data_IF_083056293055
#
_entry.id   IF_083056293055
#
_cell.length_a   1.000
_cell.length_b   1.000
_cell.length_c   1.000
_cell.angle_alpha   90.00
_cell.angle_beta   90.00
_cell.angle_gamma   90.00
#
_symmetry.space_group_name_H-M   'P 1'
#
loop_
_entity.id
_entity.type
_entity.pdbx_description
1 polymer ?
#
# COMPACT_ATOMS: atom_id res chain seq x y z
N UNK A 1 -4.34 7.39 22.28
CA UNK A 1 -4.16 6.61 21.94
C UNK A 1 -2.94 5.42 23.14
N UNK A 2 -3.32 4.48 23.66
CA UNK A 2 -2.61 3.98 25.09
C UNK A 2 -2.03 2.59 24.39
N UNK A 3 -1.58 2.01 25.69
CA UNK A 3 -0.90 0.93 25.51
C UNK A 3 -1.95 0.14 25.01
N UNK A 4 -2.77 -0.19 25.41
CA UNK A 4 -3.66 -1.21 25.26
C UNK A 4 -4.34 -1.03 23.60
N UNK A 5 -4.39 0.52 22.66
CA UNK A 5 -4.83 1.20 21.71
C UNK A 5 -3.57 -0.04 20.49
N UNK A 6 -2.50 0.02 21.52
CA UNK A 6 -0.99 -0.14 20.41
C UNK A 6 -0.87 -1.46 20.80
N UNK A 7 -1.79 -2.72 21.20
CA UNK A 7 -1.49 -4.31 21.22
C UNK A 7 -2.65 -4.57 20.12
N UNK A 8 -3.98 -3.91 20.53
CA UNK A 8 -5.00 -3.92 19.78
C UNK A 8 -4.17 -3.90 18.89
N UNK A 9 -3.55 -2.66 18.08
CA UNK A 9 -3.03 -2.49 16.50
C UNK A 9 -1.99 -3.58 16.19
N UNK A 10 -1.09 -3.67 17.11
CA UNK A 10 0.10 -4.89 16.69
C UNK A 10 -0.57 -6.22 16.58
N UNK A 11 -1.65 -6.61 17.11
CA UNK A 11 -2.53 -7.87 17.23
C UNK A 11 -3.59 -8.04 15.77
N UNK A 12 -3.81 -6.88 15.09
CA UNK A 12 -4.34 -7.04 13.86
C UNK A 12 -4.04 -7.00 13.08
N UNK A 13 -2.78 -6.62 13.08
CA UNK A 13 -1.61 -6.40 12.00
C UNK A 13 -0.93 -7.97 11.55
N UNK A 14 -0.52 -8.53 12.78
CA UNK A 14 0.19 -10.01 12.76
C UNK A 14 -0.90 -10.75 12.41
N UNK A 15 -2.26 -10.67 12.97
CA UNK A 15 -3.12 -11.36 12.74
C UNK A 15 -4.63 -11.01 12.37
N UNK A 16 -5.06 -10.49 10.57
CA UNK A 16 -5.85 -10.05 10.25
C UNK A 16 -7.25 -10.38 10.80
N UNK A 17 -7.20 -11.78 10.72
CA UNK A 17 -8.59 -12.43 11.01
C UNK A 17 -8.92 -13.09 12.26
N UNK A 18 -8.49 -12.22 13.39
CA UNK A 18 -8.32 -12.73 14.65
C UNK A 18 -9.82 -12.56 15.44
N UNK A 19 -10.64 -13.06 16.27
CA UNK A 19 -11.55 -13.49 16.80
C UNK A 19 -11.75 -11.81 17.64
N UNK A 20 -12.77 -11.45 17.85
CA UNK A 20 -12.76 -10.48 19.03
C UNK A 20 -12.48 -11.12 19.98
N UNK A 21 -13.21 -12.34 20.46
CA UNK A 21 -12.75 -12.78 22.03
C UNK A 21 -11.13 -13.44 22.00
N UNK A 22 -10.55 -13.52 21.35
CA UNK A 22 -9.41 -14.24 20.84
C UNK A 22 -8.54 -12.72 21.34
N UNK A 23 -8.46 -11.65 20.20
CA UNK A 23 -8.41 -10.43 20.79
C UNK A 23 -8.25 -9.94 21.93
N UNK A 24 -9.98 -9.52 22.39
CA UNK A 24 -9.48 -9.58 23.84
C UNK A 24 -9.21 -9.78 25.09
N UNK A 25 -9.02 -11.25 25.08
CA UNK A 25 -8.04 -12.12 25.93
C UNK A 25 -6.41 -11.89 25.93
N UNK A 26 -6.15 -11.72 24.55
CA UNK A 26 -4.35 -11.43 24.59
C UNK A 26 -3.92 -9.94 24.97
N UNK A 27 -5.06 -9.05 24.52
CA UNK A 27 -4.79 -7.87 25.36
C UNK A 27 -5.57 -7.17 26.72
N UNK A 28 -5.86 -8.25 27.38
CA UNK A 28 -6.23 -7.98 28.86
C UNK A 28 -7.71 -7.51 28.57
N UNK A 29 -8.29 -7.75 28.52
CA UNK A 29 -10.10 -7.12 28.11
C UNK A 29 -11.20 -8.34 27.98
N UNK A 30 -12.00 -7.74 28.34
CA UNK A 30 -13.37 -8.39 28.27
C UNK A 30 -13.70 -7.66 26.40
N UNK A 31 -14.66 -8.55 26.06
CA UNK A 31 -15.52 -8.25 24.78
C UNK A 31 -15.67 -6.85 24.61
N UNK A 32 -16.70 -6.21 25.14
CA UNK A 32 -17.34 -5.49 25.25
C UNK A 32 -16.15 -3.72 25.06
N UNK A 33 -15.03 -3.55 25.96
CA UNK A 33 -14.33 -2.50 25.39
C UNK A 33 -13.08 -2.80 24.61
N UNK A 34 -13.18 -4.71 24.46
CA UNK A 34 -12.24 -4.46 23.14
C UNK A 34 -12.84 -4.22 21.96
N UNK A 35 -14.28 -4.25 21.61
CA UNK A 35 -15.12 -4.08 20.77
C UNK A 35 -15.33 -2.17 20.72
N UNK A 36 -15.06 -1.64 21.39
CA UNK A 36 -15.12 -0.19 21.54
C UNK A 36 -14.27 0.62 21.43
N UNK A 37 -12.99 0.22 21.83
CA UNK A 37 -12.19 0.61 21.16
C UNK A 37 -11.54 0.42 19.64
N UNK A 38 -11.84 -0.84 19.76
CA UNK A 38 -11.59 -1.05 17.68
C UNK A 38 -12.50 -0.34 17.35
N UNK A 39 -13.87 -0.41 17.35
CA UNK A 39 -14.53 1.15 16.72
C UNK A 39 -14.15 2.18 16.97
N UNK A 40 -13.59 2.85 18.09
CA UNK A 40 -12.76 4.09 17.75
C UNK A 40 -11.65 4.21 17.11
N UNK A 41 -10.78 3.22 17.10
CA UNK A 41 -9.39 3.06 15.77
C UNK A 41 -10.35 3.32 14.80
N UNK A 42 -10.93 2.74 14.54
CA UNK A 42 -11.33 2.66 12.97
C UNK A 42 -12.18 4.06 12.53
N UNK A 43 -13.08 4.62 13.59
CA UNK A 43 -13.31 5.81 13.63
C UNK A 43 -12.62 6.75 13.58
N UNK A 44 -11.35 6.62 14.17
CA UNK A 44 -9.97 7.64 14.01
C UNK A 44 -9.41 7.51 13.00
N UNK A 45 -9.58 6.35 12.05
CA UNK A 45 -8.75 6.13 10.60
C UNK A 45 -7.70 5.82 11.12
N UNK A 46 -7.29 4.99 12.41
CA UNK A 46 -5.80 4.59 12.48
C UNK A 46 -5.86 2.74 11.86
N UNK A 47 -6.87 2.24 11.60
CA UNK A 47 -7.36 1.16 11.33
C UNK A 47 -8.29 1.51 9.83
N UNK A 48 -7.76 1.40 8.78
CA UNK A 48 -8.12 2.05 7.40
C UNK A 48 -9.08 0.49 6.81
N UNK A 49 -9.39 -0.43 7.16
CA UNK A 49 -9.24 -1.59 6.79
C UNK A 49 -9.04 -2.86 7.41
N UNK A 50 -9.39 -4.54 7.30
CA UNK A 50 -9.02 -5.56 6.75
C UNK A 50 -8.95 -6.04 5.79
N UNK A 51 -7.54 -6.62 5.03
CA UNK A 51 -7.48 -7.37 4.15
C UNK A 51 -6.79 -8.25 4.34
N UNK A 52 -7.16 -9.65 3.43
CA UNK A 52 -6.22 -11.05 3.28
C UNK A 52 -5.55 -10.44 2.07
N UNK A 53 -4.33 -11.51 2.66
CA UNK A 53 -2.79 -11.20 1.97
C UNK A 53 -3.36 -12.52 0.85
N UNK A 54 -2.82 -12.20 -0.32
CA UNK A 54 -2.92 -12.91 -1.50
C UNK A 54 -1.60 -13.34 -2.13
N UNK A 55 -1.07 -15.00 -2.26
CA UNK A 55 -0.10 -15.12 -2.87
C UNK A 55 -0.53 -14.80 -4.71
N UNK A 56 0.19 -13.56 -5.06
CA UNK A 56 -0.19 -12.84 -6.15
C UNK A 56 0.99 -13.63 -7.38
N UNK A 57 1.73 -14.35 -6.74
CA UNK A 57 2.29 -15.44 -7.89
C UNK A 57 1.87 -16.73 -8.41
N UNK A 58 1.02 -17.55 -7.05
CA UNK A 58 0.21 -18.26 -7.47
C UNK A 58 -1.11 -18.19 -8.34
N UNK A 59 -1.25 -17.03 -8.13
CA UNK A 59 -2.44 -16.12 -8.83
C UNK A 59 -2.00 -15.55 -10.21
N UNK A 60 -1.07 -16.02 -10.76
CA UNK A 60 -0.33 -15.57 -12.06
C UNK A 60 -0.11 -14.41 -12.53
N UNK A 61 0.28 -13.58 -11.28
CA UNK A 61 1.31 -12.20 -11.49
C UNK A 61 2.44 -12.46 -10.53
N UNK A 62 3.28 -12.99 -10.84
CA UNK A 62 4.69 -13.03 -10.85
C UNK A 62 5.77 -11.75 -11.17
N UNK A 63 5.47 -11.39 -12.32
CA UNK A 63 6.35 -10.05 -12.83
C UNK A 63 5.91 -9.29 -12.04
N UNK A 64 7.42 -8.18 -11.48
CA UNK A 64 7.35 -7.17 -10.67
C UNK A 64 7.72 -6.33 -11.66
N UNK A 65 7.57 -4.77 -12.32
CA UNK A 65 8.51 -4.04 -12.51
C UNK A 65 8.40 -2.62 -11.70
N UNK A 66 9.16 -1.28 -11.66
CA UNK A 66 8.89 -0.15 -11.64
C UNK A 66 9.52 0.74 -12.63
N UNK A 67 8.40 1.72 -12.55
CA UNK A 67 8.20 3.01 -13.50
C UNK A 67 8.66 4.21 -13.38
N UNK A 68 9.58 4.85 -13.27
CA UNK A 68 9.69 6.43 -13.16
C UNK A 68 9.18 6.79 -14.48
N UNK A 69 8.25 7.82 -14.12
CA UNK A 69 7.46 8.37 -15.08
C UNK A 69 8.13 10.22 -15.07
N UNK A 70 8.73 10.65 -16.44
CA UNK A 70 8.46 12.23 -16.71
C UNK A 70 7.27 12.65 -16.95
N UNK A 71 6.68 13.99 -16.19
CA UNK A 71 5.29 14.40 -17.08
C UNK A 71 6.40 15.67 -18.03
N UNK A 72 5.46 16.53 -18.84
CA UNK A 72 5.78 17.60 -19.45
C UNK A 72 5.65 18.88 -19.17
N UNK A 73 4.69 19.15 -17.86
CA UNK A 73 4.79 19.74 -16.98
C UNK A 73 4.38 19.26 -15.47
N UNK A 74 4.35 19.99 -14.73
CA UNK A 74 3.72 19.89 -13.59
C UNK A 74 2.92 20.64 -12.62
N UNK A 75 2.26 21.42 -13.97
CA UNK A 75 0.84 22.18 -13.32
C UNK A 75 -0.12 21.08 -12.80
N UNK A 76 -0.42 21.95 -11.86
CA UNK A 76 -2.06 21.06 -10.82
C UNK A 76 -2.94 20.63 -11.89
N UNK A 77 -3.30 21.05 -12.93
CA UNK A 77 -4.07 20.50 -13.90
C UNK A 77 -3.56 19.27 -14.21
N UNK A 78 -2.24 19.19 -14.69
CA UNK A 78 -1.62 17.94 -15.25
C UNK A 78 -1.58 16.92 -14.26
N UNK A 79 -1.02 17.23 -12.41
CA UNK A 79 -0.95 16.40 -12.31
C UNK A 79 -1.98 16.00 -11.51
N UNK A 80 -3.26 16.66 -11.20
CA UNK A 80 -4.96 16.01 -11.02
C UNK A 80 -5.17 15.02 -11.92
N UNK A 81 -4.92 15.57 -13.32
CA UNK A 81 -5.09 14.33 -14.62
C UNK A 81 -4.42 13.22 -14.67
N UNK A 82 -3.40 13.14 -14.50
CA UNK A 82 -2.84 11.99 -14.04
C UNK A 82 -2.87 11.13 -12.70
N UNK A 83 -3.01 11.90 -11.54
CA UNK A 83 -3.24 11.42 -10.01
C UNK A 83 -4.58 10.25 -10.31
N UNK A 84 -5.48 11.05 -11.39
CA UNK A 84 -7.06 10.50 -11.39
C UNK A 84 -6.85 9.56 -12.24
N UNK A 85 -6.11 9.38 -13.78
CA UNK A 85 -5.94 8.31 -14.25
C UNK A 85 -5.06 7.09 -13.96
N UNK A 86 -3.74 7.18 -13.17
CA UNK A 86 -2.82 6.12 -12.86
C UNK A 86 -4.06 5.47 -11.38
N UNK A 87 -4.73 5.84 -11.12
CA UNK A 87 -5.57 5.29 -10.05
C UNK A 87 -6.53 4.35 -10.41
N UNK A 88 -6.52 4.16 -11.57
CA UNK A 88 -7.75 3.26 -12.34
C UNK A 88 -6.67 2.80 -13.30
N UNK A 89 -5.96 2.16 -13.48
CA UNK A 89 -4.78 1.50 -13.46
C UNK A 89 -4.67 0.34 -12.92
N UNK A 90 -5.26 -1.20 -13.14
CA UNK A 90 -5.22 -1.61 -12.15
C UNK A 90 -3.90 -2.93 -11.82
N UNK A 91 -3.10 -2.84 -12.64
CA UNK A 91 -1.74 -3.22 -13.35
C UNK A 91 -0.81 -2.38 -11.97
N UNK A 92 -1.27 -0.96 -11.59
CA UNK A 92 -0.77 0.08 -10.68
C UNK A 92 -0.87 -0.24 -9.45
N UNK A 93 -0.14 -1.17 -8.41
CA UNK A 93 0.19 -1.40 -7.03
C UNK A 93 -0.15 0.08 -6.20
N UNK A 94 1.78 0.23 -6.90
CA UNK A 94 1.62 2.05 -5.96
C UNK A 94 1.89 3.07 -6.82
N UNK A 95 1.56 4.77 -6.18
CA UNK A 95 1.99 5.36 -7.69
C UNK A 95 2.71 6.36 -6.63
N UNK A 96 3.66 7.17 -6.41
CA UNK A 96 4.08 7.81 -5.42
C UNK A 96 4.71 9.13 -6.36
N UNK A 97 4.09 10.65 -5.74
CA UNK A 97 5.12 11.45 -6.52
C UNK A 97 6.30 11.76 -5.72
N UNK A 98 7.34 11.87 -6.29
CA UNK A 98 8.94 11.90 -6.06
C UNK A 98 9.26 13.83 -6.25
N UNK A 99 10.39 13.88 -5.64
CA UNK A 99 10.79 15.68 -5.42
C UNK A 99 12.46 14.74 -5.75
N UNK A 100 12.58 14.78 -7.37
CA UNK A 100 13.93 14.67 -8.03
C UNK A 100 14.29 14.39 -9.46
N UNK A 101 14.63 13.68 -10.00
CA UNK A 101 15.03 13.69 -11.38
C UNK A 101 13.30 13.33 -12.12
N UNK A 102 12.49 12.64 -11.83
CA UNK A 102 11.25 12.58 -12.30
C UNK A 102 10.68 12.53 -11.24
N UNK A 103 8.93 12.74 -11.86
CA UNK A 103 7.90 13.08 -11.13
C UNK A 103 7.08 11.97 -10.38
N UNK A 104 7.15 10.74 -11.30
CA UNK A 104 6.17 10.05 -10.15
C UNK A 104 7.21 8.51 -10.46
N UNK A 105 6.99 7.90 -9.58
CA UNK A 105 7.53 6.01 -9.29
C UNK A 105 6.39 5.29 -9.29
N UNK A 106 6.04 4.63 -10.00
CA UNK A 106 4.73 3.51 -10.14
C UNK A 106 5.76 1.86 -9.71
N UNK A 107 4.93 1.41 -8.98
CA UNK A 107 5.09 -0.07 -8.62
C UNK A 107 4.01 -1.35 -9.47
N UNK A 108 4.10 -1.72 -10.40
CA UNK A 108 3.47 -2.24 -11.39
C UNK A 108 3.30 -3.64 -11.70
N UNK A 109 2.60 -4.17 -11.74
CA UNK A 109 2.28 -6.24 -11.17
C UNK A 109 1.41 -6.64 -12.69
N UNK A 110 2.41 -7.91 -13.19
CA UNK A 110 1.59 -7.95 -14.66
C UNK A 110 1.87 -9.65 -14.19
N UNK A 111 1.45 -10.11 -15.67
CA UNK A 111 2.16 -11.77 -15.42
C UNK A 111 3.24 -12.50 -15.85
N UNK A 112 3.66 -11.43 -17.03
CA UNK A 112 4.79 -11.92 -17.47
C UNK A 112 5.35 -10.25 -18.54
N UNK A 113 6.91 -10.56 -19.19
CA UNK A 113 6.94 -9.12 -19.93
C UNK A 113 6.40 -9.01 -20.88
N UNK A 114 5.45 -9.75 -21.67
CA UNK A 114 4.65 -9.31 -22.48
C UNK A 114 3.16 -8.50 -22.57
N UNK A 115 2.43 -8.55 -21.23
CA UNK A 115 1.49 -7.97 -20.82
C UNK A 115 2.22 -6.91 -20.06
N UNK A 116 3.38 -6.64 -19.12
CA UNK A 116 4.36 -5.37 -19.79
C UNK A 116 4.47 -4.69 -20.11
N UNK A 117 5.00 -5.52 -21.78
CA UNK A 117 5.13 -4.33 -22.43
C UNK A 117 3.47 -3.29 -22.95
N UNK A 118 2.30 -4.55 -23.09
CA UNK A 118 1.25 -3.47 -23.54
C UNK A 118 0.81 -2.38 -22.38
N UNK A 119 1.00 -3.17 -21.17
CA UNK A 119 0.55 -1.74 -20.07
C UNK A 119 1.63 -0.82 -20.00
N UNK A 120 2.50 -1.04 -20.23
CA UNK A 120 3.54 0.37 -20.26
C UNK A 120 3.58 1.32 -22.02
N UNK A 121 3.35 0.82 -22.91
CA UNK A 121 2.77 0.97 -24.11
C UNK A 121 1.35 1.86 -24.04
N UNK A 122 0.41 1.21 -23.73
CA UNK A 122 -0.90 1.61 -24.11
C UNK A 122 -1.80 1.84 -22.68
N UNK A 123 -0.99 1.60 -21.40
CA UNK A 123 -1.54 2.26 -20.26
C UNK A 123 -0.88 3.31 -19.91
N UNK A 124 0.33 3.04 -19.05
CA UNK A 124 1.08 3.88 -18.66
C UNK A 124 1.58 5.05 -19.51
N UNK A 125 2.20 4.85 -20.97
CA UNK A 125 3.06 5.78 -21.71
C UNK A 125 1.72 6.81 -21.76
N UNK A 126 0.18 6.14 -22.07
CA UNK A 126 -0.52 6.98 -22.49
C UNK A 126 -1.65 7.66 -21.52
N UNK A 127 -1.00 7.74 -20.13
CA UNK A 127 -1.35 8.48 -19.37
C UNK A 127 -1.37 10.19 -19.47
N UNK A 128 -2.03 11.19 -18.97
CA UNK A 128 -2.74 12.69 -19.13
C UNK A 128 -0.31 12.85 -19.02
N UNK A 129 -0.23 13.80 -19.92
CA UNK A 129 1.05 14.61 -19.48
C UNK A 129 2.17 13.89 -18.91
N UNK A 130 2.30 12.62 -19.70
CA UNK A 130 3.59 11.88 -19.61
C UNK A 130 4.43 11.98 -20.87
N UNK A 131 5.57 12.53 -20.49
CA UNK A 131 6.69 13.05 -21.56
C UNK A 131 7.88 11.86 -21.69
N UNK A 132 8.06 10.91 -20.61
CA UNK A 132 9.09 9.47 -20.70
C UNK A 132 8.84 8.67 -19.64
N UNK A 133 9.27 7.59 -20.09
CA UNK A 133 8.76 6.52 -19.01
C UNK A 133 10.63 5.93 -18.86
N UNK A 134 11.21 5.12 -17.60
CA UNK A 134 12.18 4.38 -17.41
C UNK A 134 11.84 3.35 -16.39
N UNK A 135 11.57 2.12 -17.36
CA UNK A 135 11.44 0.65 -16.51
C UNK A 135 12.80 0.04 -16.07
N UNK A 136 12.52 -0.66 -14.94
CA UNK A 136 12.54 -1.34 -14.41
C UNK A 136 12.41 -2.86 -13.38
N UNK A 137 12.80 -3.71 -14.00
CA UNK A 137 12.47 -4.97 -14.00
C UNK A 137 12.45 -5.44 -12.72
N UNK A 138 12.03 -5.92 -11.81
CA UNK A 138 12.43 -6.42 -10.41
C UNK A 138 13.16 -8.03 -11.22
N UNK A 139 14.47 -8.36 -10.36
CA UNK A 139 15.06 -9.67 -10.56
C UNK A 139 14.20 -10.52 -9.94
N UNK A 140 14.86 -10.08 -8.72
CA UNK A 140 13.56 -10.66 -7.28
C UNK A 140 13.13 -9.95 -6.75
N UNK A 141 12.37 -9.85 -5.85
CA UNK A 141 11.68 -9.71 -4.05
C UNK A 141 12.16 -9.82 -3.43
N UNK A 142 13.48 -9.61 -2.61
CA UNK A 142 14.27 -10.19 -1.35
C UNK A 142 13.20 -9.96 0.32
N UNK A 143 12.15 -8.99 -0.02
CA UNK A 143 11.29 -8.78 0.66
C UNK A 143 10.31 -7.74 0.69
N UNK A 144 9.08 -8.14 1.03
CA UNK A 144 8.13 -6.94 0.69
C UNK A 144 7.29 -6.88 2.34
N UNK A 145 6.99 -6.00 2.81
CA UNK A 145 6.13 -6.06 3.91
C UNK A 145 5.07 -5.17 3.66
N UNK A 146 3.67 -5.62 3.95
CA UNK A 146 2.85 -4.74 4.57
C UNK A 146 2.02 -4.08 5.32
N UNK A 147 2.34 -2.93 5.68
CA UNK A 147 2.34 -2.22 6.73
C UNK A 147 3.39 -1.92 7.65
N UNK A 148 3.47 -0.96 8.67
CA UNK A 148 4.09 -0.70 9.42
C UNK A 148 4.71 -2.01 10.76
N UNK A 149 6.24 -2.05 10.68
CA UNK A 149 6.58 -2.88 12.03
C UNK A 149 6.22 -3.03 13.12
N UNK A 150 5.29 -3.88 13.87
CA UNK A 150 4.69 -3.63 14.98
C UNK A 150 5.65 -3.23 16.39
N UNK A 151 6.80 -3.45 15.90
CA UNK A 151 7.81 -3.03 16.88
C UNK A 151 7.69 -1.33 16.74
N UNK A 152 7.82 -0.92 15.86
CA UNK A 152 7.66 0.68 15.06
C UNK A 152 6.41 1.07 15.93
N UNK A 153 5.00 0.21 15.98
CA UNK A 153 4.05 1.19 16.54
C UNK A 153 3.84 1.24 18.30
N UNK A 154 4.85 0.61 18.86
CA UNK A 154 5.08 0.88 20.33
C UNK A 154 5.93 1.96 20.75
N UNK A 155 6.52 2.66 19.79
CA UNK A 155 7.86 3.27 20.39
C UNK A 155 7.48 4.83 20.38
N UNK A 156 6.15 5.61 19.47
CA UNK A 156 5.57 6.87 20.09
C UNK A 156 5.17 6.73 21.72
N UNK A 157 4.71 5.59 21.88
CA UNK A 157 4.44 6.07 23.35
C UNK A 157 5.03 6.46 24.58
N UNK A 158 6.52 6.14 24.30
CA UNK A 158 7.67 6.37 25.02
C UNK A 158 8.57 8.11 25.25
N UNK A 159 7.93 8.71 24.18
CA UNK A 159 8.33 10.15 23.74
C UNK A 159 7.49 10.97 23.94
N UNK A 160 6.24 11.07 24.50
CA UNK A 160 5.32 12.19 24.89
C UNK A 160 5.34 12.15 26.69
#
# INVERSE_FOLDING_TARGET
MDRIDHNILKTLQAKGRISVTELSELVGLSKTPCTERMRRLEKDGLIKGYHAELDVVRLGYPHVAFVQVKLERTTTDVLDGFNAAARRLPEVESCHMIAGDFDYLLKVRTRDMAHYRRVLGDHIGALPGVASTHSYAVMETVMEKKGLDPVLIGERAKSA
#
